data_IF_097598648465
#
_entry.id   IF_097598648465
#
_cell.length_a   1.000
_cell.length_b   1.000
_cell.length_c   1.000
_cell.angle_alpha   90.00
_cell.angle_beta   90.00
_cell.angle_gamma   90.00
#
_symmetry.space_group_name_H-M   'P 1'
#
loop_
_entity.id
_entity.type
_entity.pdbx_description
1 polymer ?
#
# COMPACT_ATOMS: atom_id res chain seq x y z
N UNK A 1 41.79 -6.88 -10.92
CA UNK A 1 40.99 -6.26 -11.14
C UNK A 1 39.92 -6.83 -11.09
N UNK A 2 38.73 -5.89 -10.34
CA UNK A 2 36.94 -5.97 -10.48
C UNK A 2 36.71 -7.62 -10.41
N UNK A 3 35.30 -7.66 -9.57
CA UNK A 3 34.79 -6.72 -8.01
C UNK A 3 33.56 -7.34 -7.44
N UNK A 4 33.79 -8.03 -6.34
CA UNK A 4 32.62 -8.48 -5.74
C UNK A 4 31.32 -7.99 -6.37
N UNK A 5 30.62 -9.09 -6.77
CA UNK A 5 28.68 -8.41 -6.80
C UNK A 5 28.27 -9.74 -6.31
N UNK A 6 28.18 -9.74 -4.71
CA UNK A 6 27.33 -10.45 -4.09
C UNK A 6 25.83 -9.51 -4.33
N UNK A 7 25.16 -9.92 -5.35
CA UNK A 7 23.95 -9.47 -5.97
C UNK A 7 23.30 -9.49 -4.26
N UNK A 8 22.75 -9.25 -3.17
CA UNK A 8 21.76 -9.56 -2.48
C UNK A 8 20.53 -9.24 -2.88
N UNK A 9 19.85 -10.49 -3.81
CA UNK A 9 19.07 -10.26 -3.94
C UNK A 9 18.10 -11.02 -2.82
N UNK A 10 17.43 -9.81 -1.98
CA UNK A 10 16.89 -10.08 -1.02
C UNK A 10 15.48 -9.89 -1.45
N UNK A 11 15.27 -11.67 -1.32
CA UNK A 11 13.56 -12.70 -2.21
C UNK A 11 13.09 -12.52 -0.66
N UNK A 12 12.59 -11.22 -0.30
CA UNK A 12 11.39 -11.19 0.96
C UNK A 12 11.30 -10.02 1.70
N UNK A 13 10.04 -9.61 2.29
CA UNK A 13 9.77 -8.04 2.21
C UNK A 13 9.93 -7.38 2.81
N UNK A 14 10.79 -6.09 2.57
CA UNK A 14 10.56 -4.97 4.02
C UNK A 14 9.06 -4.37 4.14
N UNK A 15 7.95 -5.40 3.91
CA UNK A 15 6.62 -4.81 3.86
C UNK A 15 5.73 -5.56 5.05
N UNK A 16 6.35 -6.52 5.72
CA UNK A 16 5.70 -7.85 6.59
C UNK A 16 5.23 -7.20 7.26
N UNK A 17 5.81 -6.02 8.01
CA UNK A 17 5.51 -5.89 9.48
C UNK A 17 4.49 -4.46 9.49
N UNK A 18 3.93 -4.14 8.05
CA UNK A 18 3.15 -2.99 7.95
C UNK A 18 1.25 -4.43 7.74
N UNK A 19 1.86 -5.41 6.96
CA UNK A 19 0.31 -6.94 6.67
C UNK A 19 0.58 -7.36 7.65
N UNK A 20 1.25 -7.72 8.72
CA UNK A 20 0.42 -8.40 10.22
C UNK A 20 0.26 -6.99 10.98
N UNK A 21 0.96 -5.64 10.65
CA UNK A 21 0.49 -5.19 11.56
C UNK A 21 -1.39 -4.88 11.66
N UNK A 22 -1.70 -4.88 10.28
CA UNK A 22 -3.07 -4.52 9.52
C UNK A 22 -4.21 -5.58 9.90
N UNK A 23 -3.61 -7.00 9.56
CA UNK A 23 -3.79 -8.05 10.55
C UNK A 23 -4.19 -8.41 11.53
N UNK A 24 -3.14 -8.04 12.44
CA UNK A 24 -3.30 -8.70 14.06
C UNK A 24 -4.02 -7.55 14.73
N UNK A 25 -4.25 -6.12 13.95
CA UNK A 25 -5.33 -5.25 14.18
C UNK A 25 -6.82 -5.53 13.71
N UNK A 26 -7.06 -6.33 12.75
CA UNK A 26 -8.26 -6.44 12.03
C UNK A 26 -8.46 -5.40 11.19
N UNK A 27 -7.85 -4.95 10.41
CA UNK A 27 -7.86 -3.43 9.69
C UNK A 27 -9.54 -3.81 9.15
N UNK A 28 -10.54 -2.91 9.40
CA UNK A 28 -11.98 -2.53 8.65
C UNK A 28 -12.03 -2.13 7.89
N UNK A 29 -12.95 -2.56 7.20
CA UNK A 29 -13.79 -2.27 5.78
C UNK A 29 -14.04 -0.70 6.28
N UNK A 30 -13.63 0.30 5.37
CA UNK A 30 -14.58 1.71 5.29
C UNK A 30 -13.45 2.60 6.86
N UNK A 31 -11.89 1.62 7.10
CA UNK A 31 -10.98 2.82 8.03
C UNK A 31 -10.87 4.30 7.03
N UNK A 32 -11.00 5.28 7.79
CA UNK A 32 -10.45 6.37 7.39
C UNK A 32 -8.69 6.53 7.02
N UNK A 33 -8.50 6.39 5.97
CA UNK A 33 -7.08 6.91 5.54
C UNK A 33 -6.68 8.41 5.55
N UNK A 34 -5.29 8.68 6.70
CA UNK A 34 -4.56 10.25 6.49
C UNK A 34 -3.19 9.83 6.01
N UNK A 35 -3.04 11.08 5.58
CA UNK A 35 -1.58 11.39 4.90
C UNK A 35 -0.70 12.05 6.08
N UNK A 36 0.53 11.84 6.06
CA UNK A 36 1.19 12.44 7.54
C UNK A 36 1.35 13.64 7.56
N UNK A 37 0.61 14.50 6.64
CA UNK A 37 0.72 15.86 7.18
C UNK A 37 -0.85 16.15 7.52
N UNK A 38 -1.90 15.16 8.13
CA UNK A 38 -3.16 15.40 8.20
C UNK A 38 -4.39 16.10 7.40
N UNK A 39 -4.06 15.44 6.73
CA UNK A 39 -5.24 14.76 5.42
C UNK A 39 -6.19 14.01 5.90
N UNK A 40 -7.40 13.73 5.31
CA UNK A 40 -8.41 12.26 4.63
C UNK A 40 -8.48 12.39 3.50
N UNK A 41 -7.84 11.20 2.80
CA UNK A 41 -7.93 11.31 1.69
C UNK A 41 -8.89 9.99 0.97
N UNK A 42 -9.80 9.23 2.19
CA UNK A 42 -10.70 8.64 1.89
C UNK A 42 -10.80 7.27 2.67
N UNK A 43 -11.66 6.20 2.30
CA UNK A 43 -11.68 4.95 3.18
C UNK A 43 -11.03 3.38 2.60
N UNK A 44 -10.87 2.80 3.53
CA UNK A 44 -9.79 1.54 3.23
C UNK A 44 -11.31 0.56 2.78
N UNK A 45 -10.81 -0.17 1.58
CA UNK A 45 -11.85 -1.18 0.76
C UNK A 45 -11.32 -2.81 0.76
N UNK A 46 -9.95 -2.86 0.13
CA UNK A 46 -9.69 -3.67 0.02
C UNK A 46 -7.88 -4.48 0.04
N UNK A 47 -7.28 -5.14 0.06
CA UNK A 47 -6.09 -5.44 -0.03
C UNK A 47 -5.57 -6.40 -1.30
N UNK A 48 -4.75 -5.72 -2.34
CA UNK A 48 -3.94 -6.57 -3.43
C UNK A 48 -3.03 -7.32 -3.22
N UNK A 49 -2.60 -8.52 -3.29
CA UNK A 49 -1.70 -9.01 -3.50
C UNK A 49 -0.81 -9.18 -4.58
N UNK A 50 0.23 -8.47 -4.99
CA UNK A 50 1.06 -9.46 -6.31
C UNK A 50 1.47 -10.68 -6.53
N UNK A 51 0.93 -11.73 -7.28
CA UNK A 51 1.66 -12.38 -7.32
C UNK A 51 2.94 -13.19 -7.98
N UNK A 52 3.68 -12.00 -8.90
CA UNK A 52 4.75 -11.92 -9.57
C UNK A 52 6.06 -11.27 -8.73
N UNK A 53 7.05 -11.56 -9.10
CA UNK A 53 8.90 -10.30 -9.12
C UNK A 53 8.53 -9.00 -8.36
N UNK A 54 8.63 -9.00 -6.77
CA UNK A 54 8.48 -7.44 -6.44
C UNK A 54 10.27 -6.78 -6.66
N UNK A 55 9.94 -5.73 -7.42
CA UNK A 55 11.02 -5.02 -7.55
C UNK A 55 10.66 -3.53 -6.78
N UNK A 56 11.22 -2.97 -5.68
CA UNK A 56 10.82 -1.85 -5.28
C UNK A 56 11.50 -0.67 -6.01
N UNK A 57 12.81 -0.47 -6.77
CA UNK A 57 13.48 0.19 -7.08
C UNK A 57 12.69 0.28 -8.73
N UNK A 58 11.81 -0.79 -9.25
CA UNK A 58 10.60 -0.31 -10.03
C UNK A 58 9.29 0.03 -9.60
N UNK A 59 9.39 0.16 -8.52
CA UNK A 59 7.57 0.41 -7.58
C UNK A 59 7.28 -0.35 -7.68
N UNK A 60 7.39 -1.55 -8.11
CA UNK A 60 6.49 -2.93 -8.20
C UNK A 60 6.73 -3.08 -6.91
N UNK A 61 5.83 -2.42 -6.32
CA UNK A 61 5.47 -3.10 -4.35
C UNK A 61 4.74 -4.37 -4.31
N UNK A 62 4.76 -5.38 -3.63
CA UNK A 62 3.96 -6.65 -2.69
C UNK A 62 2.68 -6.57 -3.00
N UNK A 63 2.24 -5.63 -2.21
CA UNK A 63 0.80 -5.03 -1.47
C UNK A 63 0.02 -3.69 -1.77
N UNK A 64 -0.74 -3.75 -2.23
CA UNK A 64 -1.51 -2.56 -2.34
C UNK A 64 -2.79 -2.24 -1.87
N UNK A 65 -3.13 -1.46 -0.71
CA UNK A 65 -4.59 -1.03 -0.10
C UNK A 65 -5.24 -0.43 -1.30
N UNK A 66 -6.33 -0.56 -1.35
CA UNK A 66 -6.91 -0.30 -2.65
C UNK A 66 -8.36 0.40 -1.50
N UNK A 67 -8.32 2.15 -1.85
CA UNK A 67 -9.06 3.15 -1.25
C UNK A 67 -10.51 3.66 -2.05
N UNK A 68 -11.16 4.04 -1.75
CA UNK A 68 -12.36 4.87 -2.19
C UNK A 68 -12.37 6.31 -1.69
N UNK A 69 -12.11 7.18 -2.75
CA UNK A 69 -11.18 8.51 -2.22
C UNK A 69 -12.02 9.08 -3.59
N UNK A 70 -12.69 10.24 -2.77
CA UNK A 70 -13.48 11.57 -3.49
C UNK A 70 -12.71 12.23 -4.17
N UNK A 71 -11.53 12.31 -3.14
CA UNK A 71 -10.28 13.97 -3.46
C UNK A 71 -9.52 13.20 -4.77
N UNK A 72 -9.28 11.95 -4.73
CA UNK A 72 -8.35 11.34 -6.01
C UNK A 72 -9.06 10.60 -7.32
N UNK A 73 -10.57 11.00 -7.12
CA UNK A 73 -11.07 10.57 -8.16
C UNK A 73 -11.91 9.34 -7.97
N UNK A 74 -11.74 8.72 -7.32
CA UNK A 74 -12.30 7.17 -6.93
C UNK A 74 -11.68 5.86 -6.47
N UNK A 75 -11.15 4.94 -7.23
CA UNK A 75 -10.16 3.93 -6.58
C UNK A 75 -8.81 4.50 -6.48
N UNK A 76 -8.43 3.97 -5.53
CA UNK A 76 -6.74 4.65 -5.11
C UNK A 76 -6.11 3.51 -4.67
N UNK A 77 -4.86 3.46 -5.15
CA UNK A 77 -3.99 2.41 -4.69
C UNK A 77 -2.67 2.05 -4.07
N UNK A 78 -2.69 2.40 -2.64
CA UNK A 78 -1.92 2.84 -2.18
C UNK A 78 -0.48 1.78 -1.63
N UNK A 79 0.39 1.90 -1.90
CA UNK A 79 1.50 0.37 -1.55
C UNK A 79 2.01 0.79 0.05
N UNK A 80 1.55 -0.77 0.83
CA UNK A 80 1.18 -0.81 1.96
C UNK A 80 2.97 -0.44 2.73
N UNK A 81 3.64 -0.34 1.60
CA UNK A 81 5.19 0.49 2.51
C UNK A 81 5.04 1.91 2.60
N UNK A 82 3.93 2.59 2.19
CA UNK A 82 3.63 3.80 3.07
C UNK A 82 2.83 3.78 3.78
N UNK A 83 2.57 2.76 4.43
CA UNK A 83 1.75 2.38 5.93
C UNK A 83 2.73 2.60 7.07
N UNK A 84 2.47 3.47 7.90
CA UNK A 84 3.04 3.78 8.57
C UNK A 84 2.32 3.57 10.01
N UNK A 85 0.81 3.42 10.66
CA UNK A 85 0.14 3.03 11.60
C UNK A 85 -0.98 2.86 11.34
N UNK A 86 -1.97 1.59 11.93
CA UNK A 86 -3.67 1.88 11.80
C UNK A 86 -3.55 2.04 13.82
N UNK A 87 -5.08 2.90 13.66
CA UNK A 87 -5.53 2.85 15.12
C UNK A 87 -6.92 2.04 15.29
N UNK A 88 -6.90 1.21 15.71
CA UNK A 88 -8.81 0.54 15.27
C UNK A 88 -9.70 1.02 16.22
N UNK A 89 -9.13 2.29 17.13
CA UNK A 89 -9.75 2.71 18.19
C UNK A 89 -10.62 4.22 17.75
N UNK A 90 -9.82 4.43 16.93
CA UNK A 90 -10.12 5.87 16.00
C UNK A 90 -10.95 5.15 14.54
N UNK A 91 -10.55 3.93 14.48
CA UNK A 91 -10.72 3.82 13.03
C UNK A 91 -9.81 4.38 11.97
N UNK A 92 -8.92 4.92 12.11
CA UNK A 92 -7.23 5.79 11.37
C UNK A 92 -6.86 4.67 11.09
N UNK A 93 -6.31 4.89 9.75
CA UNK A 93 -4.96 4.75 9.27
C UNK A 93 -4.13 5.63 8.67
N UNK A 94 -2.88 5.52 8.82
CA UNK A 94 -1.70 6.89 9.17
C UNK A 94 -0.85 6.07 7.75
N UNK A 95 -0.59 7.16 7.00
CA UNK A 95 0.56 6.86 5.97
C UNK A 95 1.69 7.80 6.33
N UNK A 96 2.53 7.13 6.15
CA UNK A 96 4.33 7.82 5.75
C UNK A 96 4.09 9.18 4.65
N UNK A 97 3.26 9.10 3.90
CA UNK A 97 2.93 10.30 2.88
C UNK A 97 2.64 11.00 3.01
N UNK A 98 2.98 12.42 2.29
CA UNK A 98 2.32 13.48 2.77
C UNK A 98 1.03 13.83 1.61
N UNK A 99 0.47 14.73 1.07
CA UNK A 99 -0.65 15.07 0.42
C UNK A 99 -0.08 15.14 -1.05
N UNK A 100 1.09 16.02 -1.08
CA UNK A 100 2.20 16.35 -2.11
C UNK A 100 2.90 15.29 -2.54
N UNK A 101 3.28 14.60 -1.68
CA UNK A 101 3.73 12.86 -2.37
C UNK A 101 2.72 12.14 -2.94
N UNK A 102 1.70 12.18 -2.33
CA UNK A 102 0.14 11.53 -3.41
C UNK A 102 0.60 12.14 -4.34
N UNK A 103 0.27 13.38 -4.74
CA UNK A 103 0.14 14.16 -6.01
C UNK A 103 0.85 14.19 -6.71
N UNK A 104 2.00 14.14 -6.64
CA UNK A 104 3.12 13.42 -7.70
C UNK A 104 3.61 11.63 -8.06
N UNK A 105 2.80 11.00 -7.37
CA UNK A 105 2.88 9.67 -7.28
C UNK A 105 1.46 9.29 -8.18
N UNK A 106 1.55 8.66 -8.86
CA UNK A 106 0.47 7.53 -9.66
C UNK A 106 -0.42 7.01 -9.31
N UNK A 107 -0.52 7.02 -7.87
CA UNK A 107 -1.84 6.13 -7.27
C UNK A 107 -3.09 5.89 -7.67
N UNK A 108 -3.69 7.05 -8.59
CA UNK A 108 -4.81 6.51 -9.05
C UNK A 108 -5.03 6.46 -10.18
N UNK A 109 -3.91 5.36 -10.21
CA UNK A 109 -3.98 4.45 -11.27
C UNK A 109 -3.96 3.37 -11.13
N UNK A 110 -4.84 2.21 -11.50
CA UNK A 110 -4.91 0.58 -11.31
C UNK A 110 -3.88 -0.19 -11.35
N UNK A 111 -2.54 -0.42 -10.78
CA UNK A 111 -1.56 -1.41 -10.89
C UNK A 111 -1.78 -2.26 -11.92
N UNK A 112 -1.16 -2.23 -13.20
CA UNK A 112 -1.44 -3.34 -14.14
C UNK A 112 -1.61 -4.53 -14.02
N UNK A 113 -0.86 -5.24 -12.73
CA UNK A 113 -1.20 -6.63 -12.25
C UNK A 113 -2.53 -6.81 -11.53
N UNK A 114 -3.01 -5.86 -11.10
CA UNK A 114 -4.65 -5.85 -10.55
C UNK A 114 -5.14 -5.81 -12.06
N UNK A 115 -5.39 -5.12 -12.78
CA UNK A 115 -5.86 -4.85 -14.25
C UNK A 115 -5.78 -5.96 -15.25
N UNK A 116 -4.92 -6.71 -14.82
CA UNK A 116 -4.20 -8.43 -15.48
C UNK A 116 -5.35 -9.32 -14.69
N UNK A 117 -6.35 -9.14 -13.90
CA UNK A 117 -6.37 -10.28 -12.73
C UNK A 117 -5.27 -11.02 -12.07
N UNK A 118 -4.18 -10.61 -11.72
CA UNK A 118 -2.52 -11.20 -11.21
C UNK A 118 -2.91 -10.77 -9.88
N UNK A 119 -3.23 -10.66 -8.93
CA UNK A 119 -3.22 -10.13 -7.91
C UNK A 119 -4.71 -11.15 -6.80
N UNK A 120 -4.12 -11.49 -5.82
CA UNK A 120 -5.22 -12.04 -4.74
C UNK A 120 -5.69 -10.96 -4.12
N UNK A 121 -6.89 -10.84 -3.98
CA UNK A 121 -7.23 -9.73 -3.57
C UNK A 121 -7.37 -10.66 -1.76
N UNK A 122 -7.48 -10.14 -0.92
CA UNK A 122 -7.64 -10.08 0.43
C UNK A 122 -8.98 -8.90 1.13
N UNK A 123 -10.12 -9.44 1.70
CA UNK A 123 -11.19 -8.35 2.28
C UNK A 123 -10.58 -8.69 3.43
N UNK A 124 -10.87 -6.84 3.75
CA UNK A 124 -10.88 -6.56 5.05
C UNK A 124 -12.21 -6.76 6.15
N UNK A 125 -11.60 -7.11 7.63
CA UNK A 125 -12.86 -6.91 8.68
C UNK A 125 -13.68 -6.52 8.47
#
# INVERSE_FOLDING_TARGET
MFFNRHLNRHIGPRNENALTMLRDKELRRGTAVWTADSHDIGYAIRLHHRQNDINPDLKFYGSYLELFSILLGGATYIPTDYIRNYDPTDNKLLLSATLDDIAKETWNRTPAFIAHHQATTEALA
#
